data_IF_986753962495
#
_entry.id   IF_986753962495
#
_cell.length_a   1.000
_cell.length_b   1.000
_cell.length_c   1.000
_cell.angle_alpha   90.00
_cell.angle_beta   90.00
_cell.angle_gamma   90.00
#
_symmetry.space_group_name_H-M   'P 1'
#
loop_
_entity.id
_entity.type
_entity.pdbx_description
1 polymer ?
#
# COMPACT_ATOMS: atom_id res chain seq x y z
N UNK A 1 7.68 60.30 14.63
CA UNK A 1 8.67 59.66 14.72
C UNK A 1 8.77 58.70 15.46
N UNK A 2 8.82 57.20 14.70
CA UNK A 2 9.20 56.07 15.74
C UNK A 2 10.33 55.87 16.83
N UNK A 3 10.35 56.32 17.90
CA UNK A 3 11.04 56.55 18.92
C UNK A 3 12.58 55.05 18.48
N UNK A 4 13.83 55.42 18.55
CA UNK A 4 14.47 55.15 17.72
C UNK A 4 15.26 53.81 18.23
N UNK A 5 14.79 53.43 19.77
CA UNK A 5 14.34 51.97 20.21
C UNK A 5 13.58 51.15 19.82
N UNK A 6 12.53 51.44 19.19
CA UNK A 6 11.37 50.70 18.25
C UNK A 6 11.55 50.47 17.36
N UNK A 7 12.72 50.94 16.78
CA UNK A 7 13.46 50.70 15.02
C UNK A 7 14.12 49.84 15.08
N UNK A 8 15.23 49.99 15.92
CA UNK A 8 16.06 48.95 16.58
C UNK A 8 15.61 47.81 16.73
N UNK A 9 14.76 47.43 17.75
CA UNK A 9 14.08 46.78 18.39
C UNK A 9 13.33 45.77 17.02
N UNK A 10 12.48 46.49 16.54
CA UNK A 10 11.87 45.85 15.66
C UNK A 10 13.14 45.32 14.42
N UNK A 11 14.29 46.08 14.10
CA UNK A 11 15.21 45.13 13.07
C UNK A 11 15.39 44.22 13.60
N UNK A 12 16.06 44.25 14.67
CA UNK A 12 16.38 42.63 16.03
C UNK A 12 15.29 41.51 15.42
N UNK A 13 14.35 42.27 15.33
CA UNK A 13 13.11 40.60 15.15
C UNK A 13 13.07 40.46 14.13
N UNK A 14 13.65 41.52 12.87
CA UNK A 14 13.04 40.75 12.04
C UNK A 14 14.48 39.64 11.13
N UNK A 15 15.65 40.52 11.93
CA UNK A 15 16.88 39.61 11.70
C UNK A 15 16.35 38.10 12.09
N UNK A 16 15.90 37.22 13.58
CA UNK A 16 15.81 36.40 13.85
C UNK A 16 14.91 35.77 13.02
N UNK A 17 13.80 37.00 12.90
CA UNK A 17 12.73 35.75 11.69
C UNK A 17 13.05 35.54 10.90
N UNK A 18 13.92 36.02 9.85
CA UNK A 18 14.53 35.62 8.65
C UNK A 18 15.99 34.70 9.07
N UNK A 19 16.36 34.58 9.91
CA UNK A 19 17.86 33.37 10.41
C UNK A 19 16.41 32.31 10.71
N UNK A 20 15.18 32.34 11.83
CA UNK A 20 14.48 31.07 11.93
C UNK A 20 13.94 30.34 9.92
N UNK A 21 13.59 31.43 9.46
CA UNK A 21 13.30 30.88 7.89
C UNK A 21 14.08 29.83 7.62
N UNK A 22 15.25 30.37 7.30
CA UNK A 22 16.58 30.12 7.19
C UNK A 22 16.76 28.68 7.60
N UNK A 23 17.05 28.64 9.07
CA UNK A 23 17.43 27.11 9.57
C UNK A 23 16.22 26.56 9.30
N UNK A 24 14.59 26.66 9.22
CA UNK A 24 13.55 25.57 8.73
C UNK A 24 13.54 25.19 7.44
N UNK A 25 14.41 26.14 6.55
CA UNK A 25 14.57 25.86 4.62
C UNK A 25 15.62 24.89 5.22
N UNK A 26 16.54 24.87 5.82
CA UNK A 26 17.78 23.85 6.03
C UNK A 26 17.25 22.66 6.15
N UNK A 27 16.87 22.98 7.38
CA UNK A 27 16.41 21.27 8.23
C UNK A 27 15.31 20.67 7.14
N UNK A 28 14.17 21.17 6.22
CA UNK A 28 13.72 20.52 5.82
C UNK A 28 14.59 19.77 4.46
N UNK A 29 14.93 20.15 4.32
CA UNK A 29 16.15 20.28 2.88
C UNK A 29 17.06 19.22 3.13
N UNK A 30 17.34 19.11 4.25
CA UNK A 30 18.71 18.07 4.43
C UNK A 30 17.76 16.98 5.66
N UNK A 31 16.68 17.25 6.11
CA UNK A 31 16.17 15.71 6.71
C UNK A 31 15.58 15.26 5.20
N UNK A 32 16.64 14.29 4.72
CA UNK A 32 15.46 13.16 4.05
C UNK A 32 14.78 12.56 5.21
N UNK A 33 13.57 11.67 4.34
CA UNK A 33 12.88 11.17 5.75
C UNK A 33 13.50 10.11 5.39
N UNK A 34 13.85 9.24 7.19
CA UNK A 34 14.61 8.10 7.13
C UNK A 34 13.77 7.16 6.42
N UNK A 35 14.02 6.86 5.06
CA UNK A 35 13.53 5.65 4.84
C UNK A 35 14.43 4.25 5.44
N UNK A 36 13.36 3.76 6.34
CA UNK A 36 14.52 2.44 6.58
C UNK A 36 14.74 1.64 5.73
N UNK A 37 16.30 1.30 5.63
CA UNK A 37 16.47 0.64 4.66
C UNK A 37 15.99 -0.72 4.50
N UNK A 38 15.08 -0.66 3.38
CA UNK A 38 14.78 -1.90 2.74
C UNK A 38 15.81 -2.90 2.27
N UNK A 39 15.83 -3.53 3.44
CA UNK A 39 16.87 -4.44 3.38
C UNK A 39 16.60 -4.90 2.03
N UNK A 40 17.51 -5.26 1.10
CA UNK A 40 17.82 -6.31 0.05
C UNK A 40 17.33 -7.35 0.51
N UNK A 41 17.04 -8.25 1.19
CA UNK A 41 16.83 -9.71 1.58
C UNK A 41 15.98 -10.28 0.41
N UNK A 42 16.88 -11.05 -0.77
CA UNK A 42 16.49 -12.30 -1.23
C UNK A 42 14.78 -12.04 -1.76
N UNK A 43 14.18 -11.49 -2.52
CA UNK A 43 13.02 -11.94 -3.30
C UNK A 43 13.02 -12.96 -3.77
N UNK A 44 12.49 -14.42 -2.78
CA UNK A 44 12.94 -15.24 -3.19
C UNK A 44 11.30 -15.40 -3.96
N UNK A 45 11.75 -15.86 -5.45
CA UNK A 45 10.84 -15.65 -6.46
C UNK A 45 10.02 -17.07 -6.13
N UNK A 46 9.17 -16.71 -6.08
CA UNK A 46 7.93 -17.77 -5.67
C UNK A 46 7.99 -18.67 -6.82
N UNK A 47 8.71 -20.13 -6.75
CA UNK A 47 8.12 -20.85 -7.94
C UNK A 47 6.82 -21.80 -7.44
N UNK A 48 5.94 -21.09 -8.45
CA UNK A 48 4.21 -21.23 -8.63
C UNK A 48 4.10 -22.63 -9.18
N UNK A 49 4.99 -23.70 -9.47
CA UNK A 49 4.74 -24.85 -10.06
C UNK A 49 5.36 -25.45 -8.77
N UNK A 50 5.87 -24.81 -7.92
CA UNK A 50 5.83 -26.05 -6.69
C UNK A 50 5.00 -25.42 -5.34
N UNK A 51 4.43 -24.55 -5.19
CA UNK A 51 3.70 -23.54 -4.56
C UNK A 51 2.14 -24.52 -4.45
N UNK A 52 2.04 -25.16 -2.97
CA UNK A 52 0.88 -25.86 -2.37
C UNK A 52 -0.03 -24.64 -2.25
N UNK A 53 -1.50 -24.79 -2.44
CA UNK A 53 -2.44 -24.26 -2.06
C UNK A 53 -3.38 -24.49 -1.05
N UNK A 54 -4.08 -24.09 -0.01
CA UNK A 54 -4.74 -24.29 0.86
C UNK A 54 -6.01 -24.62 0.83
N UNK A 55 -6.55 -23.55 -0.11
CA UNK A 55 -7.71 -23.09 -0.19
C UNK A 55 -8.34 -22.09 -1.67
N UNK A 56 -9.18 -22.18 -1.94
CA UNK A 56 -9.85 -21.16 -2.97
C UNK A 56 -10.99 -20.60 -2.43
N UNK A 57 -10.91 -19.16 -2.58
CA UNK A 57 -11.62 -18.42 -1.63
C UNK A 57 -12.39 -17.67 -3.12
N UNK A 58 -13.81 -17.40 -3.23
CA UNK A 58 -14.89 -17.13 -3.96
C UNK A 58 -14.91 -15.61 -3.47
N UNK A 59 -14.87 -14.32 -4.50
CA UNK A 59 -15.94 -13.08 -4.62
C UNK A 59 -17.17 -13.32 -4.41
N UNK A 60 -18.09 -13.14 -3.35
CA UNK A 60 -19.78 -13.16 -3.43
C UNK A 60 -20.91 -12.01 -3.86
N UNK A 61 -19.85 -10.90 -3.19
CA UNK A 61 -20.66 -9.83 -2.93
C UNK A 61 -20.22 -9.10 -4.17
N UNK A 62 -19.51 -9.11 -5.05
CA UNK A 62 -19.06 -8.29 -6.10
C UNK A 62 -19.61 -8.88 -7.40
N UNK A 63 -20.13 -7.46 -8.32
CA UNK A 63 -21.04 -7.83 -9.41
C UNK A 63 -21.03 -8.94 -10.26
N UNK A 64 -19.31 -9.25 -10.58
CA UNK A 64 -18.88 -9.95 -11.29
C UNK A 64 -18.43 -11.39 -10.17
N UNK A 65 -18.41 -12.61 -10.73
CA UNK A 65 -17.65 -13.84 -9.58
C UNK A 65 -16.23 -13.98 -10.13
N UNK A 66 -15.82 -13.83 -9.20
CA UNK A 66 -14.21 -14.67 -9.31
C UNK A 66 -13.82 -15.55 -7.64
N UNK A 67 -12.41 -15.63 -8.37
CA UNK A 67 -11.79 -16.65 -7.17
C UNK A 67 -10.22 -16.48 -7.29
N UNK A 68 -9.65 -16.52 -5.72
CA UNK A 68 -8.21 -16.82 -5.87
C UNK A 68 -7.91 -17.62 -5.40
N UNK A 69 -7.00 -18.29 -5.51
CA UNK A 69 -6.10 -19.77 -4.53
C UNK A 69 -4.94 -18.90 -3.55
N UNK A 70 -5.47 -19.48 -2.42
CA UNK A 70 -4.67 -18.69 -1.75
C UNK A 70 -3.37 -20.02 -1.34
N UNK A 71 -2.26 -19.53 -1.26
CA UNK A 71 -1.07 -20.57 -0.92
C UNK A 71 -0.61 -20.95 0.59
N UNK A 72 -0.63 -22.28 0.70
CA UNK A 72 -0.39 -22.53 2.69
C UNK A 72 0.38 -21.78 3.65
N UNK A 73 1.21 -21.25 2.96
CA UNK A 73 1.99 -20.15 3.67
C UNK A 73 1.37 -19.29 3.83
N UNK A 74 0.44 -18.73 3.09
CA UNK A 74 -0.56 -17.40 4.07
C UNK A 74 -1.39 -17.56 4.62
N UNK A 75 -1.24 -19.52 5.35
CA UNK A 75 -2.60 -19.31 6.24
C UNK A 75 -2.53 -18.82 7.51
N UNK A 76 -2.97 -18.06 8.75
CA UNK A 76 -3.22 -17.88 9.69
C UNK A 76 -2.25 -16.38 9.83
N UNK A 77 -1.48 -15.83 8.32
CA UNK A 77 -1.10 -14.42 8.47
C UNK A 77 -2.06 -13.44 7.82
N UNK A 78 -2.93 -14.03 6.88
CA UNK A 78 -3.86 -13.68 6.35
C UNK A 78 -5.30 -13.60 6.44
N UNK A 79 -6.12 -12.76 6.75
CA UNK A 79 -7.10 -12.87 6.47
C UNK A 79 -8.20 -12.23 5.22
N UNK A 80 -9.36 -13.16 4.51
CA UNK A 80 -9.98 -12.22 3.58
C UNK A 80 -11.28 -11.97 4.32
N UNK A 81 -11.60 -11.07 3.63
CA UNK A 81 -13.16 -10.43 3.89
C UNK A 81 -13.53 -9.51 2.82
N UNK A 82 -15.00 -9.94 2.54
CA UNK A 82 -15.79 -8.53 1.43
C UNK A 82 -16.34 -7.42 2.06
N UNK A 83 -16.06 -6.33 1.67
CA UNK A 83 -16.28 -4.85 2.52
C UNK A 83 -16.90 -4.19 0.76
N UNK A 84 -18.46 -4.43 1.16
CA UNK A 84 -19.10 -4.09 -0.24
C UNK A 84 -18.53 -4.83 -1.48
N UNK A 85 -18.16 -4.29 -2.39
CA UNK A 85 -17.96 -4.47 -3.63
C UNK A 85 -16.53 -4.92 -3.73
N UNK A 86 -15.49 -5.40 -2.69
CA UNK A 86 -14.39 -5.32 -2.64
C UNK A 86 -14.04 -6.74 -2.16
N UNK A 87 -13.05 -7.22 -2.34
CA UNK A 87 -12.35 -8.62 -2.00
C UNK A 87 -11.03 -7.83 -1.29
N UNK A 88 -11.28 -8.00 -0.04
CA UNK A 88 -9.75 -7.27 1.08
C UNK A 88 -9.16 -8.42 1.58
N UNK A 89 -8.07 -7.91 1.93
CA UNK A 89 -7.13 -9.20 3.09
C UNK A 89 -6.54 -8.27 3.25
N UNK A 90 -6.91 -8.64 4.64
CA UNK A 90 -5.73 -8.07 5.97
C UNK A 90 -4.83 -9.12 6.29
N UNK A 91 -3.82 -8.33 6.63
CA UNK A 91 -2.55 -8.84 7.84
C UNK A 91 -3.13 -9.27 8.98
N UNK A 92 -2.63 -10.69 10.01
CA UNK A 92 -3.15 -11.06 10.96
C UNK A 92 -1.75 -10.83 11.65
N UNK A 93 -1.79 -10.21 12.92
CA UNK A 93 -0.51 -10.15 13.86
C UNK A 93 -1.19 -10.68 15.17
N UNK A 94 -0.47 -12.03 15.23
CA UNK A 94 -0.95 -13.17 16.44
C UNK A 94 -2.35 -12.91 16.87
N UNK A 95 -2.99 -13.24 15.32
CA UNK A 95 -4.12 -13.62 15.59
C UNK A 95 -5.23 -12.69 15.28
N UNK A 96 -4.90 -11.19 15.15
CA UNK A 96 -5.62 -10.16 15.04
C UNK A 96 -5.34 -9.12 14.08
N UNK A 97 -6.60 -8.31 13.50
CA UNK A 97 -6.50 -7.80 12.23
C UNK A 97 -5.49 -6.23 12.98
N UNK A 98 -4.61 -6.33 12.15
CA UNK A 98 -3.79 -5.26 12.26
C UNK A 98 -3.74 -4.21 11.25
N UNK A 99 -3.99 -4.65 9.57
CA UNK A 99 -4.12 -3.77 8.60
C UNK A 99 -4.43 -4.77 7.13
N UNK A 100 -4.98 -3.56 6.76
CA UNK A 100 -5.29 -3.93 5.28
C UNK A 100 -4.07 -4.26 3.94
N UNK A 101 -3.70 -4.94 3.39
CA UNK A 101 -2.67 -5.21 2.14
C UNK A 101 -2.89 -5.09 0.94
N UNK A 102 -3.98 -5.49 0.58
CA UNK A 102 -4.75 -4.91 -0.74
C UNK A 102 -6.32 -5.17 -0.86
N UNK A 103 -6.61 -5.14 -2.08
CA UNK A 103 -8.28 -5.07 -2.26
C UNK A 103 -8.09 -5.75 -3.58
N UNK A 104 -8.76 -6.61 -4.18
CA UNK A 104 -9.41 -6.75 -5.54
C UNK A 104 -10.55 -6.30 -5.65
N UNK A 105 -11.13 -5.83 -6.46
CA UNK A 105 -12.22 -5.09 -7.19
C UNK A 105 -12.66 -5.31 -8.64
N UNK A 106 -13.59 -6.45 -9.42
CA UNK A 106 -13.69 -6.62 -10.58
C UNK A 106 -14.94 -5.44 -10.56
N UNK A 107 -14.80 -4.99 -11.78
CA UNK A 107 -15.59 -3.91 -12.73
C UNK A 107 -15.99 -4.90 -14.03
N UNK A 108 -17.12 -3.79 -14.48
CA UNK A 108 -17.73 -3.93 -15.44
C UNK A 108 -16.81 -2.84 -16.56
N UNK A 109 -16.79 -3.20 -17.68
CA UNK A 109 -15.78 -2.59 -18.95
C UNK A 109 -16.44 -0.81 -18.64
N UNK A 110 -17.59 -0.41 -18.55
CA UNK A 110 -18.12 0.85 -18.39
C UNK A 110 -18.65 1.40 -17.03
N UNK A 111 -18.08 0.60 -16.10
CA UNK A 111 -17.48 1.73 -14.61
C UNK A 111 -15.86 2.19 -14.78
N UNK A 112 -16.31 3.63 -13.87
CA UNK A 112 -15.15 4.71 -13.72
C UNK A 112 -14.43 3.72 -12.83
N UNK A 113 -13.09 3.88 -12.95
CA UNK A 113 -11.99 3.24 -11.96
C UNK A 113 -11.71 4.44 -10.79
N UNK A 114 -11.37 4.06 -9.40
CA UNK A 114 -11.08 5.07 -8.71
C UNK A 114 -9.49 5.41 -8.87
N UNK A 115 -9.17 6.98 -8.29
CA UNK A 115 -7.95 6.65 -8.51
C UNK A 115 -7.32 6.43 -7.64
N UNK A 116 -5.52 5.77 -8.25
CA UNK A 116 -5.21 5.15 -7.31
C UNK A 116 -5.47 3.93 -7.10
N UNK A 117 -6.08 3.06 -8.29
CA UNK A 117 -6.30 1.46 -8.49
C UNK A 117 -5.78 1.39 -9.70
N UNK A 118 -4.25 0.22 -9.49
CA UNK A 118 -4.08 -0.42 -10.62
C UNK A 118 -5.25 -1.67 -11.34
N UNK A 119 -5.63 -0.92 -13.23
CA UNK A 119 -6.04 -2.15 -13.71
C UNK A 119 -5.33 -3.13 -14.51
N UNK A 120 -5.92 -4.28 -13.89
CA UNK A 120 -5.51 -5.19 -15.06
C UNK A 120 -6.63 -5.88 -15.91
N UNK A 121 -6.82 -6.04 -17.03
CA UNK A 121 -7.24 -6.43 -17.95
C UNK A 121 -7.16 -8.27 -18.37
N UNK A 122 -8.59 -8.19 -17.44
CA UNK A 122 -8.82 -9.89 -17.98
C UNK A 122 -9.25 -10.63 -19.18
N UNK A 123 -10.03 -9.37 -19.50
CA UNK A 123 -10.64 -9.84 -21.02
C UNK A 123 -11.27 -8.29 -21.33
N UNK A 124 -10.01 -7.54 -22.26
CA UNK A 124 -10.87 -6.02 -22.37
C UNK A 124 -12.06 -5.75 -22.84
N UNK A 125 -12.70 -6.88 -23.30
CA UNK A 125 -14.38 -6.63 -23.74
C UNK A 125 -15.39 -7.36 -22.33
N UNK A 126 -14.80 -7.73 -21.41
CA UNK A 126 -16.12 -8.83 -20.38
C UNK A 126 -15.84 -7.71 -19.13
N UNK A 127 -14.46 -7.55 -19.01
CA UNK A 127 -14.40 -7.57 -17.47
C UNK A 127 -12.54 -6.24 -16.93
N UNK A 128 -12.18 -5.81 -15.95
CA UNK A 128 -11.55 -5.56 -15.47
C UNK A 128 -11.49 -5.85 -13.98
N UNK A 129 -9.96 -6.29 -13.74
CA UNK A 129 -9.84 -5.67 -11.72
C UNK A 129 -8.82 -4.75 -11.84
N UNK A 130 -9.01 -4.49 -10.57
CA UNK A 130 -8.32 -3.52 -9.99
C UNK A 130 -8.32 -3.60 -8.44
N UNK A 131 -6.55 -3.76 -8.18
CA UNK A 131 -6.03 -3.27 -7.24
C UNK A 131 -5.40 -1.93 -6.66
N UNK A 132 -5.59 -2.34 -5.64
CA UNK A 132 -5.07 -0.95 -4.41
C UNK A 132 -4.47 -1.74 -3.43
N UNK A 133 -2.86 -1.39 -3.38
CA UNK A 133 -2.02 -1.43 -2.38
C UNK A 133 -1.99 -0.42 -1.45
N UNK A 134 -1.72 -1.34 -0.40
CA UNK A 134 -2.10 -0.35 1.71
C UNK A 134 -0.65 -0.52 1.95
N UNK A 135 -0.59 1.06 2.24
CA UNK A 135 0.75 1.27 3.42
C UNK A 135 0.64 0.31 4.30
N UNK A 136 1.61 -0.16 5.24
CA UNK A 136 1.66 -0.80 6.28
C UNK A 136 1.59 0.39 7.79
N UNK A 137 0.06 -0.21 8.48
CA UNK A 137 -0.63 0.78 9.56
C UNK A 137 1.26 0.72 10.39
N UNK A 138 0.84 2.31 10.73
CA UNK A 138 2.04 2.28 12.01
C UNK A 138 2.47 1.64 13.22
N UNK A 139 1.00 0.75 13.30
CA UNK A 139 1.22 -0.02 14.62
C UNK A 139 0.93 -2.03 14.36
N UNK A 140 1.89 -1.76 12.95
CA UNK A 140 1.98 -3.25 12.67
C UNK A 140 3.81 -3.66 13.45
N UNK A 141 3.63 -4.35 14.25
CA UNK A 141 4.55 -5.05 15.14
C UNK A 141 5.63 -5.82 14.47
N UNK A 142 5.55 -6.72 13.29
CA UNK A 142 6.06 -7.31 12.17
C UNK A 142 5.65 -6.46 10.94
N UNK A 143 6.76 -5.20 10.72
CA UNK A 143 6.81 -4.80 9.51
C UNK A 143 7.60 -5.65 8.45
N UNK A 144 8.50 -6.33 8.63
CA UNK A 144 9.23 -7.10 7.52
C UNK A 144 8.13 -8.28 7.30
N UNK A 145 7.36 -8.81 7.77
CA UNK A 145 6.55 -9.69 7.57
C UNK A 145 5.23 -9.55 6.42
N UNK A 146 4.87 -8.37 7.25
CA UNK A 146 4.09 -7.17 6.06
C UNK A 146 4.38 -6.56 5.27
N UNK A 147 5.82 -6.53 4.70
CA UNK A 147 6.29 -5.99 3.12
C UNK A 147 6.51 -7.03 2.77
N UNK A 148 7.29 -7.96 3.28
CA UNK A 148 7.49 -9.65 2.35
C UNK A 148 5.91 -9.87 1.68
N UNK A 149 5.43 -10.29 2.89
CA UNK A 149 3.74 -10.76 2.25
C UNK A 149 3.22 -9.82 1.09
N UNK A 150 3.41 -8.18 0.86
CA UNK A 150 2.77 -7.60 0.32
C UNK A 150 3.44 -7.41 -0.94
N UNK A 151 4.39 -8.06 -1.39
CA UNK A 151 5.33 -8.20 -2.34
C UNK A 151 5.02 -9.73 -2.68
N UNK A 152 5.09 -10.58 -2.25
CA UNK A 152 4.21 -11.66 -2.33
C UNK A 152 3.11 -11.89 -3.20
N UNK A 153 2.11 -10.78 -2.67
CA UNK A 153 0.98 -10.63 -3.20
C UNK A 153 0.72 -9.67 -4.67
N UNK A 154 1.98 -8.38 -4.64
CA UNK A 154 2.68 -8.35 -6.04
C UNK A 154 2.96 -8.99 -6.96
N UNK A 155 3.72 -9.94 -6.57
CA UNK A 155 4.16 -11.25 -7.65
C UNK A 155 2.58 -11.78 -8.52
N UNK A 156 1.89 -12.56 -7.54
CA UNK A 156 0.50 -12.93 -7.69
C UNK A 156 -0.37 -12.12 -8.39
N UNK A 157 -0.86 -10.68 -8.19
CA UNK A 157 -1.05 -10.19 -9.15
C UNK A 157 -0.23 -9.86 -10.71
N UNK A 158 0.76 -9.74 -10.68
CA UNK A 158 1.80 -9.86 -11.62
C UNK A 158 1.54 -11.24 -12.44
N UNK A 159 1.22 -12.53 -12.15
CA UNK A 159 1.13 -13.48 -12.83
C UNK A 159 -0.35 -13.42 -13.30
N UNK A 160 -0.90 -13.15 -12.79
CA UNK A 160 -2.53 -12.88 -13.35
C UNK A 160 -2.69 -12.29 -14.11
N UNK A 161 -1.74 -11.39 -13.88
CA UNK A 161 -1.49 -10.14 -15.27
C UNK A 161 -1.16 -10.97 -16.44
N UNK A 162 0.47 -11.53 -16.54
CA UNK A 162 0.86 -12.51 -17.60
C UNK A 162 -0.01 -13.24 -18.22
N UNK A 163 -0.89 -14.37 -17.43
CA UNK A 163 -1.95 -15.12 -17.67
C UNK A 163 -3.17 -14.66 -18.40
N UNK A 164 -3.37 -13.63 -18.56
CA UNK A 164 -4.63 -13.05 -19.48
C UNK A 164 -3.84 -13.05 -20.51
N UNK A 165 -4.54 -14.11 -21.37
CA UNK A 165 -4.55 -13.90 -23.13
C UNK A 165 -6.03 -13.30 -23.71
#
# INVERSE_FOLDING_TARGET
>A
MLNDKKKKLGLLAAVIFLVLIACSWWYWRHMKPTSLPVDNQSTTKLDWDQTSFSRLTFFNTQPLRGSLLIPEHWEGKFRFREEGRRAVFYYLEKGKEVGKIFYLRLYLPEEKVAEGEEVIFVSPQQYRVTVRWFSAPKSVFSLKDFQQLSQEAKEVVSLFKANIK
#
